data_IF_658282193069
#
_entry.id   IF_658282193069
#
_cell.length_a   1.000
_cell.length_b   1.000
_cell.length_c   1.000
_cell.angle_alpha   90.00
_cell.angle_beta   90.00
_cell.angle_gamma   90.00
#
_symmetry.space_group_name_H-M   'P 1'
#
loop_
_entity.id
_entity.type
_entity.pdbx_description
1 polymer ?
#
# COMPACT_ATOMS: atom_id res chain seq x y z
N UNK A 1 -27.67 18.63 10.06
CA UNK A 1 -26.77 18.05 8.69
C UNK A 1 -25.63 18.95 8.02
N UNK A 2 -25.13 20.16 8.09
CA UNK A 2 -24.58 20.47 8.00
C UNK A 2 -22.59 20.48 8.29
N UNK A 3 -22.53 19.89 9.76
CA UNK A 3 -21.80 19.63 9.94
C UNK A 3 -20.69 17.97 9.47
N UNK A 4 -21.73 17.16 9.23
CA UNK A 4 -21.58 15.69 8.66
C UNK A 4 -20.82 16.05 7.02
N UNK A 5 -21.56 16.99 6.28
CA UNK A 5 -21.34 17.88 5.41
C UNK A 5 -20.05 17.86 5.28
N UNK A 6 -19.25 18.71 5.87
CA UNK A 6 -18.26 19.59 6.31
C UNK A 6 -16.90 18.50 6.51
N UNK A 7 -17.53 17.40 7.29
CA UNK A 7 -16.40 16.39 7.96
C UNK A 7 -16.19 15.80 6.58
N UNK A 8 -17.36 15.21 5.97
CA UNK A 8 -16.85 14.52 4.59
C UNK A 8 -16.24 15.28 3.36
N UNK A 9 -15.95 16.26 3.53
CA UNK A 9 -15.44 16.96 1.93
C UNK A 9 -13.87 17.56 2.96
N UNK A 10 -13.80 17.25 4.25
CA UNK A 10 -12.44 17.05 4.82
C UNK A 10 -11.86 15.33 4.90
N UNK A 11 -12.30 14.68 5.47
CA UNK A 11 -11.97 13.76 4.84
C UNK A 11 -11.23 13.52 3.12
N UNK A 12 -12.18 13.86 2.35
CA UNK A 12 -11.76 13.32 0.92
C UNK A 12 -10.87 14.48 0.13
N UNK A 13 -10.42 15.57 0.53
CA UNK A 13 -9.87 16.39 0.63
C UNK A 13 -8.40 15.69 1.69
N UNK A 14 -8.45 14.74 2.62
CA UNK A 14 -6.82 14.38 3.38
C UNK A 14 -6.73 12.82 2.64
N UNK A 15 -7.85 12.26 1.76
CA UNK A 15 -7.34 10.88 1.16
C UNK A 15 -6.67 11.56 -0.01
N UNK A 16 -7.17 12.62 -0.71
CA UNK A 16 -6.29 13.10 -2.20
C UNK A 16 -4.81 13.48 -1.82
N UNK A 17 -4.66 14.36 -0.49
CA UNK A 17 -3.21 14.37 0.35
C UNK A 17 -2.35 13.45 0.59
N UNK A 18 -2.77 12.20 1.00
CA UNK A 18 -2.24 11.12 0.51
C UNK A 18 -2.28 10.58 -0.20
N UNK A 19 -2.94 10.23 -1.31
CA UNK A 19 -2.76 9.66 -2.56
C UNK A 19 -1.11 10.56 -3.26
N UNK A 20 -1.66 11.63 -3.25
CA UNK A 20 -0.66 12.79 -4.10
C UNK A 20 0.75 12.60 -3.79
N UNK A 21 1.14 12.13 -2.21
CA UNK A 21 2.17 11.97 -1.20
C UNK A 21 2.34 10.43 -1.98
N UNK A 22 1.71 9.26 -1.52
CA UNK A 22 1.88 8.50 -2.38
C UNK A 22 2.81 8.19 -3.61
N UNK A 23 2.25 8.91 -4.72
CA UNK A 23 2.33 8.90 -6.05
C UNK A 23 3.62 9.74 -5.99
N UNK A 24 3.75 10.79 -5.34
CA UNK A 24 5.27 11.48 -5.67
C UNK A 24 6.37 10.63 -5.03
N UNK A 25 6.59 9.71 -3.53
CA UNK A 25 7.29 8.61 -3.44
C UNK A 25 7.62 7.73 -4.21
N UNK A 26 6.36 7.32 -5.25
CA UNK A 26 6.60 6.67 -6.00
C UNK A 26 7.16 6.97 -7.53
N UNK A 27 7.40 7.95 -7.87
CA UNK A 27 7.83 8.41 -9.16
C UNK A 27 9.23 8.87 -8.80
N UNK A 28 9.53 9.60 -7.20
CA UNK A 28 11.24 9.45 -7.04
C UNK A 28 11.90 8.54 -7.13
N UNK A 29 11.05 7.39 -6.39
CA UNK A 29 11.61 5.83 -6.19
C UNK A 29 12.20 5.49 -7.42
N UNK A 30 11.25 5.67 -8.67
CA UNK A 30 11.45 5.24 -10.36
C UNK A 30 12.61 6.08 -10.41
N UNK A 31 12.96 7.44 -10.47
CA UNK A 31 13.68 8.47 -10.83
C UNK A 31 14.84 8.29 -10.29
N UNK A 32 15.01 7.49 -9.23
CA UNK A 32 16.34 7.82 -8.41
C UNK A 32 16.76 6.33 -9.14
N UNK A 33 15.98 5.00 -8.54
CA UNK A 33 16.47 3.80 -9.68
C UNK A 33 16.84 3.76 -10.56
N UNK A 34 16.14 4.50 -12.19
CA UNK A 34 16.74 5.02 -13.20
C UNK A 34 18.44 5.50 -13.46
N UNK A 35 18.19 6.50 -12.04
CA UNK A 35 19.95 7.29 -12.17
C UNK A 35 20.70 6.64 -11.63
N UNK A 36 21.03 5.60 -10.43
CA UNK A 36 21.95 4.74 -9.69
C UNK A 36 21.26 3.55 -9.84
N UNK A 37 22.69 2.52 -10.84
CA UNK A 37 22.52 0.95 -10.50
C UNK A 37 22.88 0.25 -9.27
N UNK A 38 23.34 1.42 -8.10
CA UNK A 38 24.26 1.08 -6.50
C UNK A 38 23.34 1.72 -5.77
N UNK A 39 22.13 1.90 -5.70
CA UNK A 39 21.37 2.83 -4.64
C UNK A 39 20.32 1.67 -3.88
N UNK A 40 20.73 1.25 -3.11
CA UNK A 40 19.59 -0.06 -2.53
C UNK A 40 18.66 1.23 -1.78
N UNK A 41 17.70 1.02 -2.89
CA UNK A 41 16.15 1.71 -2.37
C UNK A 41 15.32 0.61 -2.40
N UNK A 42 15.97 -0.80 -1.60
CA UNK A 42 14.50 -1.59 -1.24
C UNK A 42 13.70 -1.33 -0.20
N UNK A 43 14.13 -0.35 1.01
CA UNK A 43 13.73 0.55 2.20
C UNK A 43 12.39 1.01 1.40
N UNK A 44 12.29 2.02 0.43
CA UNK A 44 11.75 3.23 -0.47
C UNK A 44 10.88 1.52 -0.84
N UNK A 45 10.71 0.75 -1.66
CA UNK A 45 9.82 0.22 -2.60
C UNK A 45 8.81 -0.76 -2.02
N UNK A 46 10.27 -1.29 -0.45
CA UNK A 46 8.67 -1.88 0.40
C UNK A 46 7.75 -0.81 1.16
N UNK A 47 8.34 0.47 1.46
CA UNK A 47 7.26 1.35 1.48
C UNK A 47 6.28 1.87 1.05
N UNK A 48 7.11 1.92 -0.36
CA UNK A 48 6.00 2.17 -1.19
C UNK A 48 4.67 1.06 -1.92
N UNK A 49 5.58 -0.12 -1.90
CA UNK A 49 4.46 -1.53 -1.50
C UNK A 49 3.56 -1.49 -0.12
N UNK A 50 3.94 -1.32 0.82
CA UNK A 50 2.99 -1.51 2.07
C UNK A 50 1.91 -0.20 1.72
N UNK A 51 2.08 0.80 1.19
CA UNK A 51 1.25 2.06 1.03
C UNK A 51 0.58 2.02 0.49
N UNK A 52 0.74 0.89 -0.87
CA UNK A 52 -0.46 0.21 -2.29
C UNK A 52 -0.97 -0.92 -1.75
N UNK A 53 -0.73 -1.89 -0.63
CA UNK A 53 -1.35 -3.07 0.32
C UNK A 53 -2.79 -2.55 1.24
N UNK A 54 -1.99 -1.38 1.80
CA UNK A 54 -3.04 -0.34 2.76
C UNK A 54 -4.18 0.30 2.08
N UNK A 55 -3.65 0.76 0.63
CA UNK A 55 -4.91 1.56 -0.31
C UNK A 55 -5.73 0.37 -0.78
N UNK A 56 -4.81 -1.02 -1.24
CA UNK A 56 -6.12 -2.00 -1.43
C UNK A 56 -7.08 -2.42 -0.31
N UNK A 57 -6.50 -2.09 1.09
CA UNK A 57 -7.56 -2.64 2.13
C UNK A 57 -8.05 -1.98 2.52
N UNK A 58 -8.48 -0.25 2.48
CA UNK A 58 -9.31 0.58 2.59
C UNK A 58 -10.43 0.77 1.91
N UNK A 59 -9.79 0.23 0.63
CA UNK A 59 -11.09 0.55 -0.58
C UNK A 59 -11.53 -0.87 -1.43
N UNK A 60 -11.45 -2.18 0.33
CA UNK A 60 -12.14 -3.52 -0.21
C UNK A 60 -11.22 -4.34 -1.75
N UNK A 61 -9.83 -3.87 -2.08
CA UNK A 61 -9.84 -4.54 -3.38
C UNK A 61 -8.70 -5.65 -3.37
N UNK A 62 -8.22 -6.13 -2.09
CA UNK A 62 -7.37 -6.77 -1.54
C UNK A 62 -7.73 -8.34 -2.34
N UNK A 63 -6.82 -8.97 -2.86
CA UNK A 63 -6.97 -10.78 -3.53
C UNK A 63 -8.08 -11.17 -2.32
N UNK A 64 -9.17 -11.79 -2.69
CA UNK A 64 -9.91 -12.17 -1.62
C UNK A 64 -9.73 -13.75 -1.68
N UNK A 65 -8.37 -14.33 -2.49
CA UNK A 65 -7.86 -15.68 -2.19
C UNK A 65 -6.11 -15.21 -2.86
N UNK A 66 -5.60 -16.32 -2.31
CA UNK A 66 -4.33 -16.53 -1.94
C UNK A 66 -3.79 -16.97 -3.83
N UNK A 67 -2.80 -16.42 -4.22
CA UNK A 67 -2.14 -16.40 -5.65
C UNK A 67 -1.58 -18.02 -5.89
N UNK A 68 -1.14 -18.36 -4.86
CA UNK A 68 -0.61 -19.54 -4.37
C UNK A 68 -1.66 -21.19 -4.34
N UNK A 69 -1.30 -21.16 -6.06
CA UNK A 69 -2.14 -23.33 -5.91
C UNK A 69 -1.37 -24.05 -5.65
N UNK A 70 -0.43 -24.43 -4.53
CA UNK A 70 0.10 -25.08 -3.80
C UNK A 70 -0.51 -25.20 -2.82
N UNK A 71 -0.85 -26.64 -2.15
CA UNK A 71 -1.90 -27.02 -1.37
C UNK A 71 -1.29 -26.32 0.29
N UNK A 72 -2.30 -26.09 0.88
CA UNK A 72 -1.45 -25.83 2.28
C UNK A 72 -1.15 -26.75 3.12
N UNK A 73 0.07 -26.47 3.62
CA UNK A 73 0.80 -27.44 4.62
C UNK A 73 0.02 -26.50 6.38
N UNK A 74 -0.73 -27.28 6.96
CA UNK A 74 -0.82 -27.34 8.18
C UNK A 74 0.03 -27.65 8.95
N UNK A 75 0.86 -26.98 10.11
CA UNK A 75 1.19 -27.35 11.11
C UNK A 75 0.65 -28.22 12.35
N UNK A 76 1.16 -29.87 12.61
CA UNK A 76 0.11 -30.93 13.39
C UNK A 76 0.30 -29.98 14.83
N UNK A 77 -0.79 -30.22 15.58
CA UNK A 77 -1.75 -29.29 16.98
C UNK A 77 -0.29 -29.43 17.96
N UNK A 78 0.79 -30.56 17.32
CA UNK A 78 1.88 -30.95 18.68
C UNK A 78 3.24 -29.65 18.06
N UNK A 79 2.92 -29.53 17.23
CA UNK A 79 3.51 -27.80 16.62
C UNK A 79 4.24 -26.29 16.96
N UNK A 80 2.42 -26.34 17.40
CA UNK A 80 2.44 -25.08 18.02
C UNK A 80 2.26 -24.78 19.12
#
# INVERSE_FOLDING_TARGET
>A
MQGYAINENRLAQKQQEVQTLKDGIRILSRAIQQKEENLNLDCLNHFAKGLELLDDNDHENLDKKGLSKRKATYPELAQY
#
